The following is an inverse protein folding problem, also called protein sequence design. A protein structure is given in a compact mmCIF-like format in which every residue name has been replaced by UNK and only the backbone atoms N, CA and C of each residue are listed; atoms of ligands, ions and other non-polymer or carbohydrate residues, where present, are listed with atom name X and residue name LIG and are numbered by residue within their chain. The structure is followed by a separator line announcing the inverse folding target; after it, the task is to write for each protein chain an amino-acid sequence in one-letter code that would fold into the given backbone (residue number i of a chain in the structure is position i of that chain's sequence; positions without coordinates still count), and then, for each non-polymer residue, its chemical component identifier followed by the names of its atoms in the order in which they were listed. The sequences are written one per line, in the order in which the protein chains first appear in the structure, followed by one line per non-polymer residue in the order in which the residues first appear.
data_IF_198116489012
#
_entry.id   IF_198116489012
#
_cell.length_a   1.000
_cell.length_b   1.000
_cell.length_c   1.000
_cell.angle_alpha   90.00
_cell.angle_beta   90.00
_cell.angle_gamma   90.00
#
_symmetry.space_group_name_H-M   'P 1'
#
loop_
_entity.id
_entity.type
_entity.pdbx_description
1 polymer ?
#
# COMPACT_ATOMS: atom_id res chain seq x y z
N UNK A 1 -41.34 -4.73 4.24
CA UNK A 1 -40.16 -4.97 5.49
C UNK A 1 -38.96 -3.90 4.56
N UNK A 2 -37.81 -3.56 5.79
CA UNK A 2 -37.49 -3.71 7.04
C UNK A 2 -36.20 -2.94 7.62
N UNK A 3 -36.58 -1.64 8.03
CA UNK A 3 -35.32 -1.02 9.06
C UNK A 3 -34.85 -1.92 10.18
N UNK A 4 -35.58 -2.11 10.64
CA UNK A 4 -35.16 -3.04 12.21
C UNK A 4 -34.95 -4.21 11.94
N UNK A 5 -34.89 -4.90 10.35
CA UNK A 5 -34.73 -6.54 10.42
C UNK A 5 -33.44 -6.27 9.87
N UNK A 6 -32.69 -5.02 8.79
CA UNK A 6 -31.69 -4.83 8.37
C UNK A 6 -30.70 -4.28 9.47
N UNK A 7 -30.88 -3.66 10.38
CA UNK A 7 -30.52 -3.38 11.61
C UNK A 7 -30.16 -4.82 12.49
N UNK A 8 -30.77 -5.80 12.76
CA UNK A 8 -30.32 -7.09 13.06
C UNK A 8 -29.90 -7.61 12.95
N UNK A 9 -29.53 -7.84 11.05
CA UNK A 9 -28.69 -8.61 10.20
C UNK A 9 -27.34 -8.04 10.38
N UNK A 10 -27.55 -6.73 10.57
CA UNK A 10 -26.11 -6.13 10.69
C UNK A 10 -24.90 -6.09 12.14
N UNK A 11 -26.19 -6.48 13.31
CA UNK A 11 -25.41 -6.70 14.16
C UNK A 11 -25.33 -7.53 14.61
N UNK A 12 -26.21 -8.58 13.82
CA UNK A 12 -25.87 -10.18 13.69
C UNK A 12 -24.14 -10.62 13.10
N UNK A 13 -23.73 -9.60 12.16
CA UNK A 13 -23.16 -9.70 11.05
C UNK A 13 -21.82 -9.41 11.91
N UNK A 14 -22.06 -8.61 12.59
CA UNK A 14 -20.83 -7.04 13.19
C UNK A 14 -20.20 -8.41 14.06
N UNK A 15 -21.12 -8.97 14.94
CA UNK A 15 -20.34 -10.12 15.66
C UNK A 15 -19.12 -11.19 15.27
N UNK A 16 -20.07 -12.15 14.28
CA UNK A 16 -19.56 -13.08 13.28
C UNK A 16 -18.24 -12.74 12.49
N UNK A 17 -18.22 -11.07 11.74
CA UNK A 17 -17.37 -10.83 11.38
C UNK A 17 -16.22 -10.26 12.37
N UNK A 18 -16.41 -10.00 13.13
CA UNK A 18 -15.96 -9.50 14.37
C UNK A 18 -14.79 -10.76 15.11
N UNK A 19 -15.23 -11.90 15.56
CA UNK A 19 -15.23 -13.32 15.71
C UNK A 19 -14.20 -13.44 14.24
N UNK A 20 -14.65 -13.84 13.37
CA UNK A 20 -13.61 -13.97 12.41
C UNK A 20 -12.95 -13.84 11.83
N UNK A 21 -12.84 -12.13 12.11
CA UNK A 21 -11.48 -11.22 12.01
C UNK A 21 -10.69 -11.54 13.27
N UNK A 22 -10.96 -11.82 14.37
CA UNK A 22 -9.90 -12.24 15.58
C UNK A 22 -9.56 -13.47 14.80
N UNK A 23 -10.11 -14.63 14.75
CA UNK A 23 -9.78 -15.84 15.04
C UNK A 23 -8.75 -15.58 13.84
N UNK A 24 -9.18 -15.22 12.60
CA UNK A 24 -8.31 -15.55 11.70
C UNK A 24 -6.96 -14.31 11.42
N UNK A 25 -6.67 -13.00 12.42
CA UNK A 25 -5.91 -12.58 12.99
C UNK A 25 -5.13 -13.57 13.51
N UNK A 26 -5.75 -14.19 14.69
CA UNK A 26 -4.94 -15.34 15.13
C UNK A 26 -4.39 -16.82 14.41
N UNK A 27 -4.63 -16.95 13.27
CA UNK A 27 -4.37 -17.84 12.49
C UNK A 27 -3.36 -17.41 11.80
N UNK A 28 -3.51 -16.48 11.39
CA UNK A 28 -2.47 -15.47 10.53
C UNK A 28 -1.06 -15.07 11.50
N UNK A 29 -1.98 -14.89 12.80
CA UNK A 29 -0.33 -14.13 13.55
C UNK A 29 0.97 -15.06 13.53
N UNK A 30 -0.10 -17.11 13.41
CA UNK A 30 0.33 -17.83 13.66
C UNK A 30 1.34 -18.08 12.43
N UNK A 31 1.31 -17.79 11.64
CA UNK A 31 1.82 -17.63 10.07
C UNK A 31 2.24 -16.98 9.47
N UNK A 32 3.18 -16.15 10.66
CA UNK A 32 4.04 -15.28 10.43
C UNK A 32 5.43 -16.01 11.65
N UNK A 33 5.82 -16.71 10.75
CA UNK A 33 7.23 -17.80 11.68
C UNK A 33 7.81 -17.07 11.78
N UNK A 34 8.79 -16.29 13.46
CA UNK A 34 10.09 -16.46 13.08
C UNK A 34 10.77 -17.28 12.64
N UNK A 35 11.03 -17.37 11.49
CA UNK A 35 12.13 -18.65 10.87
C UNK A 35 11.59 -19.51 10.21
N UNK A 36 10.06 -19.41 9.30
CA UNK A 36 9.96 -20.00 8.02
C UNK A 36 10.92 -20.59 7.28
N UNK A 37 11.01 -21.01 7.13
CA UNK A 37 12.02 -22.55 6.06
C UNK A 37 11.58 -21.60 4.37
N UNK A 38 10.06 -22.05 4.25
CA UNK A 38 9.04 -21.68 2.80
C UNK A 38 9.91 -20.35 2.38
N UNK A 39 9.80 -19.62 2.31
CA UNK A 39 9.83 -17.88 2.22
C UNK A 39 11.01 -17.85 1.95
N UNK A 40 12.00 -18.32 3.40
CA UNK A 40 14.02 -17.95 2.93
C UNK A 40 14.70 -18.90 1.87
N UNK A 41 13.51 -19.70 2.05
CA UNK A 41 14.65 -20.56 0.71
C UNK A 41 14.04 -20.13 -0.58
N UNK A 42 12.94 -20.10 -0.89
CA UNK A 42 12.12 -19.40 -2.01
C UNK A 42 12.54 -18.18 -2.24
N UNK A 43 13.14 -17.82 -1.59
CA UNK A 43 13.47 -15.95 -1.99
C UNK A 43 14.84 -16.15 -1.63
N UNK A 44 16.09 -16.93 -1.31
CA UNK A 44 17.63 -16.58 -1.43
C UNK A 44 17.67 -15.43 -0.60
N UNK A 45 17.80 -15.89 0.82
CA UNK A 45 18.26 -15.33 1.63
C UNK A 45 19.64 -15.53 2.25
N UNK A 46 20.21 -15.61 1.42
CA UNK A 46 21.75 -16.34 1.54
C UNK A 46 22.69 -14.97 1.20
N UNK A 47 22.95 -14.23 1.26
CA UNK A 47 23.43 -12.89 1.07
C UNK A 47 23.71 -12.21 2.29
N UNK A 48 25.02 -12.43 3.37
CA UNK A 48 25.44 -11.56 4.13
C UNK A 48 25.78 -10.27 3.81
N UNK A 49 25.08 -9.72 4.39
CA UNK A 49 25.67 -7.56 4.36
C UNK A 49 24.60 -7.34 3.75
N UNK A 50 24.74 -5.96 3.96
CA UNK A 50 23.96 -4.50 3.64
C UNK A 50 23.78 -4.03 1.85
N UNK A 51 22.62 -4.44 1.39
CA UNK A 51 22.67 -4.35 -0.22
C UNK A 51 22.17 -3.08 -0.72
N UNK A 52 23.02 -2.08 -1.40
CA UNK A 52 22.63 -1.28 -2.15
C UNK A 52 21.53 -0.90 -2.12
N UNK A 53 20.57 -0.20 -1.67
CA UNK A 53 19.33 0.18 -1.71
C UNK A 53 18.97 1.35 -3.15
N UNK A 54 19.76 1.86 -3.45
CA UNK A 54 20.07 3.06 -4.32
C UNK A 54 19.41 3.09 -5.60
N UNK A 55 19.67 2.44 -6.77
CA UNK A 55 18.94 1.80 -7.64
C UNK A 55 18.03 1.42 -7.52
N UNK A 56 17.59 0.71 -6.88
CA UNK A 56 16.11 0.64 -6.73
C UNK A 56 15.32 1.49 -6.00
N UNK A 57 15.42 2.11 -4.91
CA UNK A 57 15.06 3.47 -4.41
C UNK A 57 14.13 4.25 -5.79
N UNK A 58 15.49 4.31 -6.57
CA UNK A 58 15.56 5.26 -7.73
C UNK A 58 13.69 4.85 -8.50
N UNK A 59 14.16 3.62 -8.99
CA UNK A 59 13.23 2.88 -9.52
C UNK A 59 11.26 3.06 -9.45
N UNK A 60 11.79 2.78 -7.92
CA UNK A 60 10.15 2.70 -7.41
C UNK A 60 9.64 4.21 -7.18
N UNK A 61 10.57 5.20 -6.97
CA UNK A 61 10.19 6.47 -7.16
C UNK A 61 10.12 7.55 -8.23
N UNK A 62 11.12 6.41 -9.12
CA UNK A 62 10.18 6.93 -10.41
C UNK A 62 8.82 6.57 -10.95
N UNK A 63 8.39 5.00 -10.55
CA UNK A 63 7.27 4.91 -10.99
C UNK A 63 5.92 5.51 -10.29
N UNK A 64 6.34 5.86 -9.17
CA UNK A 64 5.57 6.81 -8.10
C UNK A 64 5.35 8.00 -8.49
N UNK A 65 6.38 8.81 -9.17
CA UNK A 65 6.01 9.53 -10.10
C UNK A 65 5.48 9.99 -11.33
N UNK A 66 5.63 8.38 -11.95
CA UNK A 66 4.84 8.18 -12.81
C UNK A 66 3.61 8.20 -13.12
N UNK A 67 3.41 7.71 -11.36
CA UNK A 67 1.90 7.54 -11.08
C UNK A 67 0.69 8.42 -10.44
N UNK A 68 2.04 9.39 -9.99
CA UNK A 68 1.11 10.62 -9.44
C UNK A 68 1.04 11.52 -11.11
N UNK A 69 1.98 11.66 -11.84
CA UNK A 69 1.62 12.40 -13.35
C UNK A 69 0.25 11.15 -14.10
N UNK A 70 0.64 10.51 -13.70
CA UNK A 70 -0.73 9.59 -14.63
C UNK A 70 -2.39 10.57 -13.59
N UNK A 71 -2.38 10.45 -12.23
CA UNK A 71 -3.42 10.46 -11.57
C UNK A 71 -3.27 12.37 -11.52
N UNK A 72 -2.60 13.15 -11.59
CA UNK A 72 -3.12 14.44 -12.41
C UNK A 72 -3.64 15.14 -13.57
N UNK A 73 -2.89 14.02 -14.48
CA UNK A 73 -3.24 14.07 -15.67
C UNK A 73 -4.91 13.60 -16.41
N UNK A 74 -5.54 12.34 -15.31
CA UNK A 74 -7.03 12.10 -15.13
C UNK A 74 -7.47 12.77 -14.55
N UNK A 75 -7.10 13.47 -13.19
CA UNK A 75 -7.92 14.55 -12.72
C UNK A 75 -8.11 16.12 -13.48
N UNK A 76 -7.11 16.25 -14.01
CA UNK A 76 -7.67 17.02 -15.13
C UNK A 76 -8.45 17.06 -16.45
N UNK A 77 -7.91 16.39 -17.37
CA UNK A 77 -9.19 15.72 -18.19
C UNK A 77 -10.51 15.48 -17.71
N UNK A 78 -10.79 14.89 -16.74
CA UNK A 78 -11.98 15.05 -15.58
C UNK A 78 -12.85 16.94 -15.54
N UNK A 79 -11.51 17.30 -15.13
CA UNK A 79 -11.82 18.94 -14.84
C UNK A 79 -12.20 19.38 -16.68
N UNK A 80 -11.41 19.22 -17.29
CA UNK A 80 -11.50 19.89 -18.53
C UNK A 80 -13.34 19.45 -18.66
N UNK A 81 -13.79 18.12 -18.81
CA UNK A 81 -15.49 17.34 -19.48
C UNK A 81 -16.24 17.87 -18.39
N UNK A 82 -16.17 18.53 -17.51
CA UNK A 82 -16.76 19.21 -16.53
C UNK A 82 -17.18 20.70 -16.63
N UNK A 83 -15.80 21.44 -17.83
CA UNK A 83 -15.99 22.59 -17.73
C UNK A 83 -17.10 22.73 -19.31
N UNK A 84 -17.35 21.52 -19.85
CA UNK A 84 -18.18 21.34 -21.08
C UNK A 84 -17.66 21.31 -22.06
N UNK A 85 -16.17 20.93 -22.27
CA UNK A 85 -15.02 20.49 -22.98
C UNK A 85 -15.22 19.30 -23.65
N UNK A 86 -15.70 18.86 -24.94
CA UNK A 86 -15.56 17.23 -25.04
C UNK A 86 -14.27 16.92 -25.79
N UNK A 87 -13.43 16.26 -25.04
CA UNK A 87 -12.04 16.18 -25.86
C UNK A 87 -12.25 14.49 -26.22
N UNK A 88 -12.50 14.24 -27.38
CA UNK A 88 -12.48 13.28 -27.96
C UNK A 88 -11.15 12.46 -28.11
N UNK A 89 -10.51 11.89 -27.73
CA UNK A 89 -9.55 11.35 -28.03
C UNK A 89 -9.53 9.96 -28.82
N UNK A 90 -8.71 10.60 -29.69
CA UNK A 90 -8.44 9.43 -30.99
C UNK A 90 -8.40 7.21 -30.11
N UNK A 91 -8.59 6.68 -30.96
CA UNK A 91 -8.45 5.22 -30.45
C UNK A 91 -7.54 5.12 -30.05
N UNK A 92 -6.03 5.04 -30.41
CA UNK A 92 -5.16 4.54 -30.60
C UNK A 92 -4.31 5.22 -29.23
N UNK A 93 -4.49 6.51 -29.41
CA UNK A 93 -4.24 7.90 -28.28
C UNK A 93 -4.74 6.69 -26.61
N UNK A 94 -6.57 6.71 -26.54
CA UNK A 94 -6.78 5.89 -25.71
C UNK A 94 -6.30 4.72 -24.90
N UNK A 95 -6.00 3.64 -25.92
CA UNK A 95 -5.67 3.14 -25.88
C UNK A 95 -3.92 3.00 -25.66
N UNK A 96 -3.09 3.41 -25.69
CA UNK A 96 -1.63 4.06 -25.54
C UNK A 96 -1.57 4.54 -23.78
N UNK A 97 -3.25 5.06 -23.66
CA UNK A 97 -2.65 5.64 -22.04
C UNK A 97 -3.29 5.09 -20.77
N UNK A 98 -4.14 3.74 -21.45
CA UNK A 98 -4.97 2.60 -20.81
C UNK A 98 -3.47 1.75 -20.78
N UNK A 99 -2.67 1.36 -21.86
CA UNK A 99 -1.85 0.51 -21.16
C UNK A 99 -0.41 0.95 -20.57
N UNK A 100 -0.53 2.10 -20.46
CA UNK A 100 1.01 3.09 -19.83
C UNK A 100 0.33 2.84 -18.61
N UNK A 101 -0.86 2.99 -18.07
CA UNK A 101 -1.62 3.25 -16.70
C UNK A 101 -1.61 1.82 -16.52
N UNK A 102 -2.09 0.76 -16.91
CA UNK A 102 -1.20 -0.50 -16.40
C UNK A 102 0.01 -1.05 -16.09
N UNK A 103 1.31 -0.57 -16.96
CA UNK A 103 2.50 -0.59 -16.97
C UNK A 103 2.77 -0.17 -15.39
N UNK A 104 2.34 1.25 -15.13
CA UNK A 104 2.63 2.08 -14.17
C UNK A 104 1.74 1.12 -12.66
N UNK A 105 0.79 0.89 -12.76
CA UNK A 105 0.14 -0.05 -11.62
C UNK A 105 0.81 -1.37 -11.46
N UNK A 106 1.32 -2.34 -12.66
CA UNK A 106 1.87 -3.35 -12.16
C UNK A 106 3.27 -3.25 -11.75
N UNK A 107 4.11 -2.04 -12.37
CA UNK A 107 5.35 -1.88 -12.03
C UNK A 107 5.41 -1.59 -10.96
N UNK A 108 4.09 -0.60 -10.47
CA UNK A 108 4.25 -0.51 -8.49
C UNK A 108 3.66 -1.56 -7.21
N UNK A 109 3.15 -2.51 -8.24
CA UNK A 109 2.63 -3.67 -7.32
C UNK A 109 3.67 -4.44 -7.44
N UNK A 110 5.15 -4.81 -8.25
CA UNK A 110 5.90 -5.30 -8.11
C UNK A 110 7.11 -4.46 -7.25
N UNK A 111 7.69 -3.39 -7.79
CA UNK A 111 8.55 -2.23 -7.18
C UNK A 111 8.38 -2.09 -5.41
N UNK A 112 6.96 -1.69 -5.16
CA UNK A 112 6.71 -1.18 -3.61
C UNK A 112 7.62 -2.44 -3.20
N UNK A 113 6.82 -3.81 -2.88
CA UNK A 113 6.77 -4.88 -2.54
C UNK A 113 8.48 -5.46 -2.59
N UNK A 114 9.28 -5.39 -3.22
CA UNK A 114 10.50 -5.36 -3.35
C UNK A 114 11.24 -4.79 -3.03
N UNK A 115 10.83 -3.31 -2.87
CA UNK A 115 11.83 -2.20 -1.90
C UNK A 115 11.51 -3.18 -0.76
N UNK A 116 10.23 -3.03 0.23
CA UNK A 116 9.84 -3.02 1.20
C UNK A 116 10.84 -4.36 1.91
N UNK A 117 11.14 -5.44 0.73
CA UNK A 117 11.80 -6.74 1.12
C UNK A 117 13.29 -6.11 1.56
N UNK A 118 13.32 -5.67 0.74
CA UNK A 118 15.20 -4.56 0.71
C UNK A 118 15.21 -4.08 1.88
N UNK A 119 14.64 -3.01 2.24
CA UNK A 119 14.58 -2.45 3.32
C UNK A 119 14.66 -3.16 4.56
N UNK A 120 13.61 -4.07 4.96
CA UNK A 120 13.60 -5.29 5.56
C UNK A 120 15.11 -5.83 5.75
N UNK A 121 15.50 -6.19 4.86
CA UNK A 121 16.73 -6.61 4.79
C UNK A 121 18.06 -6.05 5.56
N UNK A 122 18.27 -4.89 5.00
CA UNK A 122 19.00 -3.95 5.04
C UNK A 122 18.98 -3.23 6.68
N UNK A 123 17.82 -3.30 6.72
CA UNK A 123 17.53 -2.44 8.37
C UNK A 123 18.06 -3.91 9.57
N UNK A 124 17.91 -5.30 9.15
CA UNK A 124 18.52 -5.97 9.99
C UNK A 124 20.26 -6.28 10.12
N UNK A 125 20.87 -5.71 8.76
CA UNK A 125 22.00 -6.08 8.19
C UNK A 125 22.69 -5.03 9.38
N UNK A 126 21.71 -3.62 9.58
CA UNK A 126 22.37 -2.28 10.17
C UNK A 126 22.25 -2.63 11.59
N UNK A 127 22.23 -3.72 11.74
CA UNK A 127 22.25 -4.45 13.98
C UNK A 127 20.53 -4.45 14.42
N UNK A 128 19.73 -4.40 13.23
CA UNK A 128 18.21 -4.54 14.24
C UNK A 128 17.64 -6.00 13.71
N UNK A 129 18.60 -7.13 15.43
CA UNK A 129 18.08 -7.74 15.64
C UNK A 129 16.71 -7.96 16.12
N UNK A 130 15.92 -9.32 16.26
CA UNK A 130 14.80 -9.80 16.66
C UNK A 130 13.72 -8.96 15.84
N UNK A 131 13.72 -7.98 14.61
CA UNK A 131 12.86 -7.84 13.82
C UNK A 131 11.72 -8.68 13.34
N UNK A 132 10.46 -8.87 13.96
CA UNK A 132 9.23 -9.65 13.64
C UNK A 132 8.85 -9.83 12.50
N UNK A 133 9.00 -9.19 11.26
CA UNK A 133 8.81 -9.44 9.93
C UNK A 133 9.99 -9.69 9.09
N UNK A 134 9.89 -10.86 8.73
CA UNK A 134 11.31 -11.35 7.78
C UNK A 134 11.17 -10.63 6.08
N UNK A 135 12.35 -10.79 5.86
CA UNK A 135 12.42 -9.79 4.42
C UNK A 135 11.39 -10.56 3.36
N UNK A 136 11.03 -11.76 3.50
CA UNK A 136 9.95 -12.40 2.28
C UNK A 136 8.86 -12.09 2.97
N UNK A 137 8.51 -12.17 3.82
CA UNK A 137 6.84 -11.87 4.63
C UNK A 137 6.45 -10.15 4.70
N UNK A 138 7.70 -9.38 4.41
CA UNK A 138 7.72 -7.83 4.30
C UNK A 138 7.09 -7.55 2.82
N UNK A 139 7.93 -8.12 1.51
CA UNK A 139 7.00 -8.44 0.70
C UNK A 139 6.08 -9.19 0.09
N UNK A 140 6.02 -10.71 0.69
CA UNK A 140 4.40 -11.43 1.02
C UNK A 140 3.32 -10.87 1.47
N UNK A 141 3.05 -9.86 2.28
CA UNK A 141 2.11 -9.59 2.81
C UNK A 141 1.16 -8.23 2.09
N UNK A 142 1.51 -8.25 0.75
CA UNK A 142 0.85 -7.20 -0.14
C UNK A 142 -0.08 -7.57 -1.04
N UNK A 143 -0.02 -9.42 -1.07
CA UNK A 143 -0.71 -10.14 -1.81
C UNK A 143 -1.55 -11.31 -1.12
N UNK A 144 -1.84 -10.91 -0.02
CA UNK A 144 -2.36 -11.65 0.81
C UNK A 144 -3.81 -10.75 1.42
N UNK A 145 -4.60 -11.45 0.73
CA UNK A 145 -6.20 -9.97 0.76
C UNK A 145 -6.47 -9.90 2.13
N UNK A 146 -6.13 -10.62 3.21
CA UNK A 146 -6.38 -10.30 4.56
C UNK A 146 -5.73 -9.47 5.52
N UNK A 147 -4.26 -9.89 5.30
CA UNK A 147 -2.87 -9.24 5.56
C UNK A 147 -3.17 -8.10 4.87
N UNK A 148 -3.35 -7.84 3.96
CA UNK A 148 -3.53 -6.29 3.05
C UNK A 148 -4.11 -5.55 3.73
N UNK A 149 -4.84 -6.07 4.57
CA UNK A 149 -6.11 -4.64 5.54
C UNK A 149 -4.92 -4.07 6.91
N UNK A 150 -3.91 -4.75 7.10
CA UNK A 150 -3.17 -3.68 8.32
C UNK A 150 -1.45 -4.60 8.53
N UNK A 151 -1.64 -5.39 7.34
CA UNK A 151 0.27 -5.96 7.88
C UNK A 151 1.43 -5.15 6.84
N UNK A 152 0.37 -4.50 5.62
CA UNK A 152 2.27 -3.84 5.28
C UNK A 152 1.79 -2.53 5.57
N UNK A 153 1.12 -1.78 6.67
CA UNK A 153 1.44 -0.51 7.60
C UNK A 153 2.37 -0.68 8.94
N UNK A 154 1.99 -2.00 9.25
CA UNK A 154 3.20 -2.67 10.31
C UNK A 154 4.43 -2.80 10.39
N UNK A 155 4.41 -3.65 8.88
CA UNK A 155 5.24 -3.48 8.30
C UNK A 155 6.95 -2.48 8.30
N UNK A 156 6.00 -1.54 7.31
CA UNK A 156 6.50 -0.49 7.08
C UNK A 156 6.91 1.01 8.34
N UNK A 157 6.18 0.02 9.37
CA UNK A 157 6.31 0.98 10.56
C UNK A 157 8.07 0.46 11.52
N UNK A 158 7.70 -0.98 11.08
CA UNK A 158 8.68 -1.69 12.03
C UNK A 158 10.22 -1.40 11.48
N UNK A 159 9.95 -1.38 9.86
CA UNK A 159 11.38 -0.53 9.00
C UNK A 159 11.46 0.70 9.71
N UNK A 160 10.98 1.23 9.44
CA UNK A 160 10.32 2.90 10.16
C UNK A 160 11.74 2.87 11.26
N UNK A 161 10.99 2.44 12.11
CA UNK A 161 11.93 2.05 13.67
C UNK A 161 13.38 1.54 13.87
N UNK A 162 13.32 0.28 12.93
CA UNK A 162 14.67 -0.16 12.74
C UNK A 162 15.58 0.49 11.97
N UNK A 163 15.40 1.60 10.74
CA UNK A 163 15.67 2.30 10.57
C UNK A 163 16.23 3.91 11.27
N UNK A 164 15.09 4.11 12.26
CA UNK A 164 15.48 5.42 12.95
C UNK A 164 16.90 4.89 14.14
N UNK A 165 16.55 3.83 14.45
CA UNK A 165 18.02 3.59 15.50
C UNK A 165 17.75 2.09 15.17
N UNK A 166 18.79 1.07 14.51
CA UNK A 166 18.88 -0.07 14.56
C UNK A 166 19.13 -0.96 15.99
N UNK A 167 19.77 -0.36 16.83
CA UNK A 167 20.62 -1.44 18.04
C UNK A 167 19.08 -0.62 19.08
N UNK A 168 18.29 0.10 18.93
CA UNK A 168 17.12 -0.11 20.09
C UNK A 168 15.71 0.66 19.01
N UNK A 169 15.93 -0.12 18.06
CA UNK A 169 14.31 -0.02 17.07
C UNK A 169 13.63 -0.55 18.15
N UNK A 170 13.15 -1.01 19.09
CA UNK A 170 12.03 -1.36 19.70
C UNK A 170 11.18 -0.28 20.70
N UNK A 171 12.15 0.62 21.25
CA UNK A 171 12.08 1.58 21.76
C UNK A 171 11.80 3.12 20.82
N UNK A 172 12.05 2.55 19.87
CA UNK A 172 11.24 3.98 18.56
C UNK A 172 9.89 4.09 18.53
N UNK A 173 9.53 5.34 18.02
CA UNK A 173 8.30 5.79 17.81
C UNK A 173 8.11 5.25 16.35
N UNK A 174 6.83 5.39 16.43
CA UNK A 174 6.62 5.12 14.68
C UNK A 174 6.04 6.59 14.76
N UNK A 175 5.95 6.75 12.92
CA UNK A 175 5.52 8.41 12.71
C UNK A 175 4.20 8.14 11.94
N UNK A 176 3.40 9.42 12.23
CA UNK A 176 2.46 9.45 11.98
C UNK A 176 1.82 9.11 10.57
N UNK A 177 2.84 9.68 9.84
CA UNK A 177 3.24 9.63 8.43
C UNK A 177 2.70 8.12 8.04
N UNK A 178 3.03 6.49 8.46
CA UNK A 178 2.51 5.92 8.01
C UNK A 178 1.22 5.45 8.43
N UNK A 179 0.40 6.59 9.08
CA UNK A 179 -0.81 6.31 9.79
C UNK A 179 -1.32 6.62 8.68
N UNK A 180 -1.14 7.72 8.22
CA UNK A 180 -1.95 8.60 7.11
C UNK A 180 -1.79 8.26 5.48
N UNK A 181 -0.85 7.68 5.59
CA UNK A 181 -0.16 6.89 3.89
C UNK A 181 -1.35 5.36 4.15
N UNK A 182 -1.54 4.79 5.15
CA UNK A 182 -2.59 3.46 5.07
C UNK A 182 -3.69 4.04 5.50
N UNK A 183 -4.16 4.70 6.07
CA UNK A 183 -5.79 5.77 5.91
C UNK A 183 -6.34 5.65 5.02
N UNK A 184 -5.61 6.55 3.73
CA UNK A 184 -5.62 7.11 2.34
C UNK A 184 -5.59 6.03 1.90
N UNK A 185 -4.77 5.18 1.97
CA UNK A 185 -4.59 3.91 1.02
C UNK A 185 -6.34 3.41 0.97
N UNK A 186 -6.38 2.60 2.47
CA UNK A 186 -7.57 2.13 2.63
C UNK A 186 -9.36 2.88 2.03
N UNK A 187 -8.97 4.62 2.70
CA UNK A 187 -10.31 4.96 1.77
C UNK A 187 -10.50 5.17 0.43
N UNK A 188 -9.19 5.52 -0.05
CA UNK A 188 -9.33 5.38 -1.78
C UNK A 188 -9.87 3.63 -2.28
N UNK A 189 -8.66 2.47 -1.59
CA UNK A 189 -9.39 1.16 -2.21
C UNK A 189 -10.58 0.58 -1.43
N UNK A 190 -11.03 0.46 -0.36
CA UNK A 190 -12.12 0.06 0.08
C UNK A 190 -13.22 1.16 0.53
N UNK A 191 -12.67 1.93 0.40
CA UNK A 191 -14.11 3.43 0.01
C UNK A 191 -14.99 3.20 -1.15
N UNK A 192 -14.14 2.97 -2.05
CA UNK A 192 -14.90 2.81 -3.35
C UNK A 192 -15.06 1.99 -3.49
N UNK A 193 -14.78 0.60 -3.54
CA UNK A 193 -15.08 -0.79 -3.10
C UNK A 193 -16.45 -1.11 -2.60
N UNK A 194 -17.01 -0.45 -1.28
CA UNK A 194 -17.98 -0.46 -0.37
C UNK A 194 -18.93 0.51 -1.05
N UNK A 195 -18.93 2.23 -1.37
CA UNK A 195 -19.83 2.48 -1.68
C UNK A 195 -20.50 2.24 -3.09
N UNK A 196 -19.15 1.75 -4.30
CA UNK A 196 -19.95 0.85 -5.43
C UNK A 196 -20.92 0.33 -4.94
N UNK A 197 -20.11 -0.92 -4.44
CA UNK A 197 -21.14 -2.21 -4.01
C UNK A 197 -22.54 -1.98 -3.18
N UNK A 198 -22.57 -0.79 -2.60
CA UNK A 198 -23.68 -0.69 -2.23
C UNK A 198 -24.78 0.46 -2.50
N UNK A 199 -24.47 1.53 -3.63
CA UNK A 199 -24.92 1.94 -4.40
C UNK A 199 -25.64 1.13 -5.47
N UNK A 200 -24.65 -0.21 -6.60
CA UNK A 200 -25.37 -1.01 -6.84
C UNK A 200 -26.80 -1.96 -6.70
N UNK A 201 -26.47 -2.19 -5.48
CA UNK A 201 -27.55 -2.82 -4.45
C UNK A 201 -28.99 -2.51 -4.06
N UNK A 202 -28.75 -0.82 -3.80
CA UNK A 202 -29.75 -0.03 -3.47
C UNK A 202 -30.17 1.10 -4.15
N UNK A 203 -30.00 1.42 -5.36
CA UNK A 203 -29.76 2.39 -6.46
C UNK A 203 -30.37 1.60 -7.55
N UNK A 204 -30.78 2.64 -8.41
CA UNK A 204 -31.60 2.49 -9.81
C UNK A 204 -30.01 2.29 -11.10
N UNK A 205 -29.73 1.82 -11.39
CA UNK A 205 -28.63 1.53 -12.54
C UNK A 205 -27.96 3.44 -12.84
N UNK A 206 -28.63 3.97 -13.19
CA UNK A 206 -28.66 5.40 -13.52
C UNK A 206 -27.94 6.23 -12.53
N UNK A 207 -28.09 6.24 -11.36
CA UNK A 207 -28.29 6.65 -10.04
C UNK A 207 -26.85 5.98 -9.50
N UNK A 208 -26.83 4.96 -9.58
CA UNK A 208 -25.81 4.19 -9.13
C UNK A 208 -24.24 4.64 -10.36
N UNK A 209 -24.63 4.63 -11.09
CA UNK A 209 -23.53 5.19 -12.17
C UNK A 209 -23.11 6.75 -11.81
N UNK A 210 -23.95 7.13 -11.40
CA UNK A 210 -23.64 9.22 -11.29
C UNK A 210 -23.12 9.03 -9.57
N UNK A 211 -23.42 7.71 -8.60
CA UNK A 211 -22.99 7.56 -7.57
C UNK A 211 -21.22 6.69 -7.62
N UNK A 212 -21.10 5.95 -8.91
CA UNK A 212 -19.39 5.52 -9.18
C UNK A 212 -18.56 7.15 -10.08
N UNK A 213 -19.25 7.86 -10.27
CA UNK A 213 -18.50 8.53 -11.19
C UNK A 213 -18.10 9.89 -10.10
N UNK A 214 -18.48 9.96 -9.01
CA UNK A 214 -18.61 10.83 -8.74
C UNK A 214 -17.44 10.41 -6.96
N UNK A 215 -17.29 9.22 -6.82
CA UNK A 215 -17.17 8.53 -6.09
C UNK A 215 -14.98 7.99 -7.07
N UNK A 216 -15.44 7.52 -8.02
CA UNK A 216 -14.03 7.45 -8.83
C UNK A 216 -13.17 9.19 -9.03
N UNK A 217 -13.87 9.67 -8.54
CA UNK A 217 -13.44 10.96 -9.02
C UNK A 217 -12.63 11.34 -7.38
N UNK A 218 -13.49 11.41 -6.28
CA UNK A 218 -12.92 11.50 -5.01
C UNK A 218 -12.15 10.63 -4.38
N UNK A 219 -11.82 9.01 -4.72
CA UNK A 219 -10.98 8.59 -4.92
C UNK A 219 -9.33 8.62 -5.44
N UNK A 220 -9.78 9.19 -6.58
CA UNK A 220 -8.84 9.81 -7.69
C UNK A 220 -7.91 11.31 -6.77
N UNK A 221 -8.84 12.24 -6.07
CA UNK A 221 -7.89 13.10 -5.41
C UNK A 221 -7.20 12.60 -4.06
N UNK A 222 -7.81 11.22 -3.43
CA UNK A 222 -7.21 10.71 -2.39
C UNK A 222 -5.68 9.94 -2.88
N UNK A 223 -5.66 9.45 -4.35
CA UNK A 223 -4.38 8.86 -4.31
C UNK A 223 -3.04 10.17 -4.77
N UNK A 224 -3.59 10.98 -5.11
CA UNK A 224 -2.42 12.16 -4.77
C UNK A 224 -1.57 12.13 -3.38
N UNK A 225 -2.35 12.81 -2.31
CA UNK A 225 -1.78 12.35 -1.25
C UNK A 225 -1.44 11.34 -0.78
N UNK A 226 -1.74 10.11 -0.99
CA UNK A 226 -1.33 9.03 -1.01
C UNK A 226 0.11 8.85 -1.46
N UNK A 227 0.51 8.97 -2.42
CA UNK A 227 1.36 9.14 -3.36
C UNK A 227 2.60 10.03 -2.72
N UNK A 228 2.40 10.68 -2.33
CA UNK A 228 3.16 12.14 -2.01
C UNK A 228 3.83 11.33 -0.20
N UNK A 229 2.53 10.62 0.30
CA UNK A 229 3.30 10.21 1.28
C UNK A 229 4.12 8.71 1.46
N UNK A 230 3.46 7.85 0.57
CA UNK A 230 4.70 6.64 0.36
C UNK A 230 6.32 7.17 -0.47
N UNK A 231 5.76 7.88 -1.43
CA UNK A 231 7.41 8.82 -1.79
C UNK A 231 8.41 9.38 -0.73
N UNK A 232 7.62 10.03 0.78
CA UNK A 232 7.97 10.39 1.39
C UNK A 232 8.36 9.03 2.58
N UNK A 233 7.79 8.20 2.83
CA UNK A 233 8.32 7.16 3.46
C UNK A 233 9.65 7.06 2.83
N UNK A 234 9.65 6.22 1.54
CA UNK A 234 10.45 5.55 1.15
C UNK A 234 11.93 6.57 0.68
N UNK A 235 11.82 7.62 0.68
CA UNK A 235 12.93 9.07 0.69
C UNK A 235 13.36 8.74 2.10
N UNK A 236 13.05 8.75 3.35
CA UNK A 236 13.19 8.83 4.62
C UNK A 236 13.58 7.83 4.86
N UNK A 237 13.14 6.80 4.79
CA UNK A 237 13.87 4.86 4.93
C UNK A 237 15.27 4.89 4.56
N UNK A 238 15.22 4.83 3.26
CA UNK A 238 16.17 5.51 2.44
C UNK A 238 17.60 6.00 2.71
N UNK A 239 17.24 7.40 3.11
CA UNK A 239 18.59 8.24 3.65
C UNK A 239 18.95 7.95 5.20
N UNK A 240 18.02 7.48 5.99
CA UNK A 240 18.02 6.96 6.97
C UNK A 240 19.07 5.79 6.87
N UNK A 241 18.98 4.46 5.90
CA UNK A 241 19.79 3.28 5.86
C UNK A 241 20.87 3.79 5.69
N UNK A 242 21.09 4.45 4.70
CA UNK A 242 22.48 4.85 3.76
C UNK A 242 23.34 5.64 4.67
N UNK A 243 22.82 6.38 5.52
CA UNK A 243 23.75 7.26 6.47
C UNK A 243 24.00 6.45 7.68
N UNK A 244 23.22 5.15 8.43
CA UNK A 244 24.34 4.72 9.24
C UNK A 244 25.18 3.59 8.44
N UNK A 245 24.71 3.21 7.21
CA UNK A 245 26.05 2.64 6.72
C UNK A 245 27.57 3.01 5.87
N UNK A 246 27.16 4.24 5.93
CA UNK A 246 28.17 5.11 5.51
C UNK A 246 28.76 5.69 6.64
N UNK A 247 28.23 5.71 7.38
CA UNK A 247 28.47 6.10 9.23
C UNK A 247 29.38 5.01 9.93
N UNK A 248 29.02 3.99 9.47
CA UNK A 248 29.88 2.51 10.22
C UNK A 248 31.23 2.25 9.80
N UNK A 249 31.27 2.64 8.12
CA UNK A 249 32.33 3.07 7.71
C UNK A 249 34.07 3.75 7.90
N UNK A 250 33.21 4.96 8.19
CA UNK A 250 34.23 5.79 8.18
C UNK A 250 34.99 6.06 10.01
#
# INVERSE_FOLDING_TARGET
MPFRAVLNQLNAWKGSCFHALVRFQNVFAAWNPRGDRFWTTVAGDSGSGFRDPTNLTRWTKSFLYAHLALVLSRLCFSAVEQAGASLELPSPIRVISIALQLLVFYGNCVLVPVWTRRANHNARQLGACGMTFTPGWAAGWYFLPPGLLWKPYKVMTEIWRASVDPTDWEGQRGSPLFGWWWALWLAATWGELLVYGVATLMLEPGDAQTVDGAVGLAGRMLHVPLTLFLLTIISKIHRLQVGHYDGDRS
#
